data_IF_599361207966
#
_entry.id   IF_599361207966
#
_cell.length_a   1.000
_cell.length_b   1.000
_cell.length_c   1.000
_cell.angle_alpha   90.00
_cell.angle_beta   90.00
_cell.angle_gamma   90.00
#
_symmetry.space_group_name_H-M   'P 1'
#
loop_
_entity.id
_entity.type
_entity.pdbx_description
1 polymer ?
#
# COMPACT_ATOMS: atom_id res chain seq x y z
N UNK A 1 -12.94 5.63 10.36
CA UNK A 1 -12.52 6.94 9.59
C UNK A 1 -12.43 8.17 10.72
N UNK A 2 -11.65 7.94 12.46
CA UNK A 2 -11.56 8.83 12.78
C UNK A 2 -10.22 9.47 12.80
N UNK A 3 -9.35 8.69 12.21
CA UNK A 3 -7.78 9.50 12.47
C UNK A 3 -8.40 10.07 11.31
N UNK A 4 -8.51 10.33 10.61
CA UNK A 4 -8.39 11.13 9.16
C UNK A 4 -9.60 12.34 9.14
N UNK A 5 -10.33 12.25 10.26
CA UNK A 5 -11.22 13.48 10.12
C UNK A 5 -11.10 14.90 9.97
N UNK A 6 -9.80 15.52 10.30
CA UNK A 6 -9.63 16.65 9.87
C UNK A 6 -8.61 16.40 8.29
N UNK A 7 -8.77 15.80 7.57
CA UNK A 7 -7.57 15.56 6.75
C UNK A 7 -8.89 15.19 5.45
N UNK A 8 -9.76 14.48 5.99
CA UNK A 8 -10.95 14.61 4.62
C UNK A 8 -11.32 15.56 4.08
N UNK A 9 -11.47 15.46 2.77
CA UNK A 9 -12.20 16.53 2.07
C UNK A 9 -10.75 17.18 0.90
N UNK A 10 -9.65 17.35 1.66
CA UNK A 10 -8.20 17.95 1.42
C UNK A 10 -7.59 17.55 -0.09
N UNK A 11 -7.72 16.41 -0.64
CA UNK A 11 -7.04 15.41 -1.40
C UNK A 11 -5.71 15.22 -1.46
N UNK A 12 -5.44 14.48 -0.10
CA UNK A 12 -4.42 13.90 0.35
C UNK A 12 -4.75 12.41 0.13
N UNK A 13 -3.60 11.55 -0.06
CA UNK A 13 -3.28 10.28 -0.53
C UNK A 13 -2.90 9.51 0.89
N UNK A 14 -3.69 8.46 1.62
CA UNK A 14 -3.42 7.92 2.88
C UNK A 14 -2.62 6.64 2.23
N UNK A 15 -1.58 6.01 2.96
CA UNK A 15 -1.18 4.71 2.66
C UNK A 15 -1.70 3.86 4.07
N UNK A 16 -1.44 2.85 3.63
CA UNK A 16 -2.16 1.62 4.58
C UNK A 16 -1.61 0.55 4.87
N UNK A 17 -1.23 -0.20 5.65
CA UNK A 17 -1.14 -1.50 5.86
C UNK A 17 -1.77 -2.29 5.70
N UNK A 18 -2.23 -3.54 5.61
CA UNK A 18 -2.80 -4.48 5.01
C UNK A 18 -3.89 -5.21 6.45
N UNK A 19 -3.65 -4.43 7.84
CA UNK A 19 -4.84 -4.57 8.43
C UNK A 19 -5.75 -3.71 8.16
N UNK A 20 -5.82 -2.19 7.15
CA UNK A 20 -6.36 -1.32 7.22
C UNK A 20 -7.30 -1.72 5.89
N UNK A 21 -6.34 -1.81 5.17
CA UNK A 21 -6.88 -1.98 2.79
C UNK A 21 -7.93 -2.64 3.40
N UNK A 22 -8.63 -2.31 2.58
CA UNK A 22 -10.26 -2.90 2.06
C UNK A 22 -10.93 -2.28 1.05
N UNK A 23 -11.41 -2.73 -0.17
CA UNK A 23 -12.21 -2.61 -0.96
C UNK A 23 -13.38 -1.08 -0.44
N UNK A 24 -13.90 -1.63 1.21
CA UNK A 24 -15.12 -1.10 1.01
C UNK A 24 -14.74 0.24 1.78
N UNK A 25 -13.33 0.40 2.75
CA UNK A 25 -12.55 1.57 2.97
C UNK A 25 -12.54 2.58 1.75
N UNK A 26 -11.72 1.87 0.46
CA UNK A 26 -10.95 2.65 -0.40
C UNK A 26 -12.53 3.44 -1.05
N UNK A 27 -14.03 2.39 -0.91
CA UNK A 27 -15.06 3.59 -1.90
C UNK A 27 -15.49 4.49 -0.69
N UNK A 28 -15.70 4.10 0.70
CA UNK A 28 -15.74 5.32 1.56
C UNK A 28 -14.94 6.84 1.52
N UNK A 29 -13.72 6.18 1.33
CA UNK A 29 -12.23 7.47 1.21
C UNK A 29 -12.44 7.99 0.06
N UNK A 30 -12.75 7.46 -1.46
CA UNK A 30 -13.36 8.11 -2.77
C UNK A 30 -14.39 9.02 -2.17
N UNK A 31 -15.49 8.62 -1.74
CA UNK A 31 -16.56 9.35 -1.17
C UNK A 31 -15.95 10.79 -0.22
N UNK A 32 -15.17 10.56 0.15
CA UNK A 32 -14.43 11.62 0.86
C UNK A 32 -13.28 12.79 0.12
N UNK A 33 -12.94 12.56 -1.19
CA UNK A 33 -11.89 12.77 -1.54
C UNK A 33 -10.55 13.14 -0.98
N UNK A 34 -10.61 11.59 -1.01
CA UNK A 34 -9.51 10.93 -0.01
C UNK A 34 -9.05 9.80 -1.27
N UNK A 35 -7.71 9.67 -1.41
CA UNK A 35 -6.96 8.62 -2.46
C UNK A 35 -6.53 7.64 -1.25
N UNK A 36 -6.11 6.18 -1.50
CA UNK A 36 -5.76 5.28 -0.47
C UNK A 36 -4.66 4.55 -1.52
N UNK A 37 -3.15 4.37 -0.81
CA UNK A 37 -2.26 3.00 -1.19
C UNK A 37 -2.44 2.27 -0.31
N UNK A 38 -2.21 0.85 -0.23
CA UNK A 38 -1.93 0.34 0.82
C UNK A 38 -1.92 -1.31 0.67
N UNK A 39 -0.99 -2.04 1.32
CA UNK A 39 -0.80 -3.68 0.84
C UNK A 39 -2.17 -3.72 1.39
N UNK A 40 -2.70 -5.27 0.39
CA UNK A 40 -3.91 -6.16 0.85
C UNK A 40 -3.80 -7.47 1.09
N UNK A 41 -4.94 -7.71 2.00
CA UNK A 41 -5.10 -9.00 2.14
C UNK A 41 -5.63 -9.56 0.97
N UNK A 42 -5.41 -10.74 0.50
CA UNK A 42 -6.63 -11.78 -0.34
C UNK A 42 -7.34 -12.11 0.15
N UNK A 43 -7.79 -12.32 0.73
CA UNK A 43 -8.69 -13.28 1.97
C UNK A 43 -9.98 -11.75 2.43
N UNK A 44 -10.11 -10.63 1.79
CA UNK A 44 -10.87 -9.43 2.07
C UNK A 44 -11.92 -9.82 1.47
N UNK A 45 -12.94 -9.82 1.87
CA UNK A 45 -14.40 -9.43 0.67
C UNK A 45 -14.45 -8.62 -0.21
N UNK A 46 -15.23 -8.57 -1.57
CA UNK A 46 -15.27 -7.51 -2.20
C UNK A 46 -14.11 -7.65 -3.46
N UNK A 47 -13.09 -8.84 -3.26
CA UNK A 47 -12.01 -8.97 -4.09
C UNK A 47 -12.48 -10.32 -5.38
N UNK A 48 -12.11 -9.61 -6.67
CA UNK A 48 -11.91 -10.74 -7.57
C UNK A 48 -11.59 -12.17 -7.25
N UNK A 49 -12.19 -13.40 -7.60
CA UNK A 49 -11.41 -14.64 -6.92
C UNK A 49 -10.64 -14.94 -7.85
N UNK A 50 -10.53 -14.35 -9.13
CA UNK A 50 -9.27 -14.50 -10.08
C UNK A 50 -8.01 -14.04 -9.53
N UNK A 51 -8.16 -12.74 -8.56
CA UNK A 51 -6.60 -12.30 -7.60
C UNK A 51 -6.18 -13.10 -7.00
N UNK A 52 -7.24 -14.27 -6.20
CA UNK A 52 -6.80 -15.14 -5.22
C UNK A 52 -6.19 -16.44 -6.15
N UNK A 53 -6.55 -16.75 -7.04
CA UNK A 53 -6.66 -18.02 -7.88
C UNK A 53 -5.43 -17.90 -8.39
N UNK A 54 -4.92 -16.88 -9.08
CA UNK A 54 -4.46 -16.54 -10.60
C UNK A 54 -3.02 -17.04 -10.48
N UNK A 55 -2.50 -18.10 -10.69
CA UNK A 55 -1.20 -17.41 -10.67
C UNK A 55 0.04 -16.76 -11.82
N UNK A 56 1.09 -16.24 -10.76
CA UNK A 56 1.78 -15.02 -11.68
C UNK A 56 2.96 -15.15 -11.82
N UNK A 57 3.61 -15.01 -12.67
CA UNK A 57 5.26 -15.46 -12.67
C UNK A 57 6.08 -14.04 -11.83
N UNK A 58 7.90 -14.41 -12.01
CA UNK A 58 8.22 -13.28 -11.28
C UNK A 58 8.34 -12.16 -12.39
N UNK A 59 8.16 -11.11 -11.82
CA UNK A 59 8.35 -9.69 -12.36
C UNK A 59 6.67 -9.36 -13.37
N UNK A 60 5.83 -10.74 -13.02
CA UNK A 60 4.56 -10.26 -14.00
C UNK A 60 3.54 -9.67 -12.72
N UNK A 61 2.80 -8.77 -13.51
CA UNK A 61 1.08 -8.08 -12.62
C UNK A 61 -0.24 -9.01 -13.36
N UNK A 62 -1.11 -8.60 -12.49
CA UNK A 62 -2.51 -9.06 -12.70
C UNK A 62 -3.13 -8.23 -11.96
N UNK A 63 -3.89 -7.34 -12.82
CA UNK A 63 -4.87 -6.10 -11.91
C UNK A 63 -6.24 -6.27 -12.28
N UNK A 64 -6.98 -5.37 -11.42
CA UNK A 64 -8.69 -5.86 -11.89
C UNK A 64 -9.03 -4.16 -11.35
N UNK A 65 -9.51 -3.82 -11.93
CA UNK A 65 -9.87 -2.05 -11.69
C UNK A 65 -11.88 -2.24 -11.82
N UNK A 66 -12.24 -1.18 -10.63
CA UNK A 66 -13.59 -1.12 -10.54
C UNK A 66 -13.85 0.52 -10.44
N UNK A 67 -13.96 1.34 -11.52
CA UNK A 67 -13.80 2.48 -11.44
C UNK A 67 -12.42 3.18 -11.56
N UNK A 68 -12.27 4.20 -10.11
CA UNK A 68 -10.71 4.68 -9.66
C UNK A 68 -10.36 3.58 -8.90
N UNK A 69 -11.06 2.66 -8.50
CA UNK A 69 -9.91 1.20 -7.71
C UNK A 69 -9.68 0.33 -8.57
N UNK A 70 -8.60 -0.26 -8.66
CA UNK A 70 -7.53 -1.02 -8.82
C UNK A 70 -6.79 -1.65 -7.88
N UNK A 71 -6.92 -2.84 -8.13
CA UNK A 71 -6.62 -4.49 -7.11
C UNK A 71 -5.44 -4.82 -7.95
N UNK A 72 -4.19 -5.45 -7.24
CA UNK A 72 -3.18 -5.92 -8.44
C UNK A 72 -2.47 -6.89 -7.80
N UNK A 73 -2.08 -7.54 -8.27
CA UNK A 73 -1.13 -8.49 -7.58
C UNK A 73 -0.16 -9.22 -8.18
N UNK A 74 1.02 -8.73 -7.88
CA UNK A 74 2.66 -8.88 -8.35
C UNK A 74 3.29 -9.53 -7.69
N UNK A 75 4.21 -10.45 -8.31
CA UNK A 75 4.93 -11.40 -7.93
C UNK A 75 6.50 -10.96 -7.99
N UNK A 76 7.45 -10.77 -6.90
CA UNK A 76 8.99 -10.71 -6.98
C UNK A 76 9.06 -12.04 -6.51
N UNK A 77 9.85 -12.58 -5.18
CA UNK A 77 10.32 -13.26 -4.54
C UNK A 77 8.63 -13.73 -3.89
N UNK A 78 7.58 -13.32 -3.51
CA UNK A 78 6.80 -13.30 -2.93
C UNK A 78 5.40 -12.73 -3.81
N UNK A 79 3.87 -13.41 -3.83
CA UNK A 79 3.34 -12.60 -4.49
C UNK A 79 3.00 -11.21 -3.55
N UNK A 80 2.56 -10.07 -3.86
CA UNK A 80 2.23 -9.07 -3.40
C UNK A 80 0.91 -8.52 -3.92
N UNK A 81 0.07 -8.40 -2.69
CA UNK A 81 -1.49 -8.06 -3.09
C UNK A 81 -1.51 -6.14 -2.80
N UNK A 82 -1.70 -5.58 -3.45
CA UNK A 82 -2.16 -4.31 -3.29
C UNK A 82 -2.81 -3.63 -3.61
N UNK A 83 -3.83 -2.50 -3.75
CA UNK A 83 -4.93 -1.61 -3.42
C UNK A 83 -4.51 -0.49 -3.75
N UNK A 84 -4.98 0.43 -4.78
CA UNK A 84 -4.17 2.15 -4.57
C UNK A 84 -6.14 2.86 -5.30
N UNK A 85 -5.79 3.46 -5.32
CA UNK A 85 -7.38 4.36 -5.70
C UNK A 85 -6.83 5.57 -7.03
N UNK A 86 -5.71 5.79 -7.44
CA UNK A 86 -4.81 6.60 -8.71
C UNK A 86 -3.82 5.83 -9.13
N UNK A 87 -3.76 4.40 -8.69
CA UNK A 87 -2.72 4.13 -9.42
C UNK A 87 -3.21 2.78 -10.44
N UNK A 88 -2.89 2.65 -12.04
CA UNK A 88 -3.16 1.78 -12.83
C UNK A 88 -2.18 0.43 -12.65
N UNK A 89 -2.21 -0.41 -13.52
CA UNK A 89 -1.18 -1.45 -13.29
C UNK A 89 0.32 -1.28 -13.80
N UNK A 90 0.86 0.12 -13.60
CA UNK A 90 1.69 0.74 -14.61
C UNK A 90 3.13 0.16 -13.78
N UNK A 91 3.98 -0.45 -14.85
CA UNK A 91 5.31 -0.65 -14.18
C UNK A 91 6.01 0.47 -14.36
N UNK A 92 7.05 0.55 -13.67
CA UNK A 92 8.41 1.40 -13.76
C UNK A 92 9.92 1.13 -13.48
N UNK A 93 10.57 1.14 -14.40
CA UNK A 93 12.44 0.93 -13.66
C UNK A 93 12.50 1.86 -12.66
N UNK A 94 13.04 1.05 -11.59
CA UNK A 94 13.84 0.97 -10.36
C UNK A 94 15.16 1.37 -10.00
N UNK A 95 16.02 1.96 -10.33
CA UNK A 95 17.92 1.82 -9.92
C UNK A 95 17.73 1.48 -8.06
N UNK A 96 18.50 0.44 -8.24
CA UNK A 96 19.16 0.07 -6.81
C UNK A 96 19.79 1.23 -6.63
N UNK A 97 19.87 1.67 -5.23
CA UNK A 97 20.85 2.30 -4.64
C UNK A 97 22.49 1.50 -4.63
N UNK A 98 22.87 0.27 -4.63
CA UNK A 98 24.06 -0.50 -4.69
C UNK A 98 24.45 -0.28 -6.40
N UNK A 99 25.95 0.46 -6.31
CA UNK A 99 26.12 0.43 -7.65
C UNK A 99 26.55 -0.95 -8.51
N UNK A 100 26.64 -0.52 -9.98
CA UNK A 100 26.19 -1.66 -10.57
C UNK A 100 25.34 -3.02 -9.88
N UNK A 101 24.39 -2.05 -9.45
CA UNK A 101 22.66 -3.28 -9.30
C UNK A 101 21.73 -3.09 -10.54
N UNK A 102 21.43 -4.18 -11.33
CA UNK A 102 20.67 -4.43 -12.02
C UNK A 102 19.27 -3.78 -12.13
N UNK A 103 19.19 -3.10 -13.23
CA UNK A 103 17.67 -2.51 -12.86
C UNK A 103 16.48 -3.01 -12.72
N UNK A 104 15.70 -3.01 -11.83
CA UNK A 104 14.25 -3.63 -11.45
C UNK A 104 13.03 -2.86 -12.33
N UNK A 105 12.20 -3.82 -12.56
CA UNK A 105 10.78 -3.19 -12.99
C UNK A 105 9.75 -3.91 -11.73
N UNK A 106 9.03 -2.96 -11.50
CA UNK A 106 8.08 -2.77 -10.47
C UNK A 106 6.97 -1.88 -11.00
N UNK A 107 5.49 -2.63 -9.77
CA UNK A 107 4.54 -1.54 -10.26
C UNK A 107 4.89 -0.18 -9.48
N UNK A 108 4.64 0.66 -10.14
CA UNK A 108 4.58 2.43 -9.63
C UNK A 108 3.53 2.38 -8.21
N UNK A 109 2.70 1.75 -7.91
CA UNK A 109 2.08 1.43 -6.61
C UNK A 109 2.52 0.67 -5.72
N UNK A 110 3.75 -0.23 -6.31
CA UNK A 110 4.80 -1.01 -5.30
C UNK A 110 5.58 0.00 -4.96
N UNK A 111 6.73 1.54 -5.88
CA UNK A 111 7.48 1.98 -5.48
C UNK A 111 6.92 3.32 -4.41
N UNK A 112 5.41 3.91 -4.82
CA UNK A 112 5.01 5.13 -4.04
C UNK A 112 4.92 4.28 -2.15
N UNK A 113 4.51 2.97 -2.32
CA UNK A 113 3.63 2.45 -1.30
C UNK A 113 4.95 2.46 -0.22
N UNK A 114 6.49 1.83 -0.80
CA UNK A 114 8.02 1.82 0.01
C UNK A 114 8.27 3.45 0.34
N UNK A 115 8.09 3.85 -0.49
CA UNK A 115 8.13 5.98 -0.28
C UNK A 115 7.77 6.37 1.58
N UNK A 116 6.60 5.73 0.90
CA UNK A 116 5.27 6.78 2.44
C UNK A 116 5.05 5.86 3.21
N UNK A 117 5.43 4.24 3.38
CA UNK A 117 4.91 3.15 4.68
C UNK A 117 5.22 3.64 6.04
N UNK A 118 6.28 4.24 5.97
CA UNK A 118 7.29 4.26 6.78
C UNK A 118 7.21 5.64 7.78
N UNK A 119 6.39 6.15 7.84
CA UNK A 119 6.11 7.10 8.33
C UNK A 119 5.86 7.06 10.09
N UNK A 120 5.05 6.52 10.09
CA UNK A 120 4.55 5.67 11.57
C UNK A 120 5.62 5.13 12.24
N UNK A 121 6.47 3.93 11.80
CA UNK A 121 7.60 3.78 11.91
C UNK A 121 8.79 4.18 12.20
N UNK A 122 9.17 5.27 11.57
CA UNK A 122 9.98 6.24 11.44
C UNK A 122 9.96 7.16 12.92
N UNK A 123 8.31 7.13 13.24
CA UNK A 123 8.25 8.56 14.06
C UNK A 123 8.31 7.57 15.60
N UNK A 124 7.68 6.56 15.54
CA UNK A 124 8.35 5.10 16.57
C UNK A 124 9.62 5.37 17.55
N UNK A 125 10.22 4.95 15.72
CA UNK A 125 11.98 4.61 16.14
C UNK A 125 12.72 6.25 16.86
N UNK A 126 12.09 7.57 16.33
CA UNK A 126 12.42 8.16 16.99
C UNK A 126 12.42 8.00 18.45
N UNK A 127 11.32 8.01 18.90
CA UNK A 127 10.60 8.13 20.43
C UNK A 127 11.64 7.12 21.27
N UNK A 128 11.69 5.73 20.51
CA UNK A 128 12.57 4.70 21.08
C UNK A 128 14.16 5.23 21.14
N UNK A 129 14.37 6.25 20.37
CA UNK A 129 15.91 6.62 20.62
C UNK A 129 15.88 7.32 21.94
N UNK A 130 15.12 8.23 22.22
CA UNK A 130 14.62 9.08 23.84
C UNK A 130 13.50 9.37 24.17
N UNK A 131 13.39 7.85 24.99
CA UNK A 131 12.51 7.02 25.98
C UNK A 131 12.60 8.35 27.02
N UNK A 132 11.22 8.89 27.14
CA UNK A 132 11.20 9.89 28.63
C UNK A 132 10.24 8.55 29.37
N UNK A 133 9.82 7.66 28.71
CA UNK A 133 9.04 7.16 29.77
C UNK A 133 9.71 5.95 30.62
N UNK A 134 9.80 6.08 32.11
CA UNK A 134 9.99 5.19 32.73
C UNK A 134 9.57 4.33 33.29
N UNK A 135 10.00 2.99 33.91
CA UNK A 135 9.22 1.75 33.99
C UNK A 135 8.71 2.59 35.33
N UNK A 136 7.24 1.72 35.36
CA UNK A 136 6.29 2.20 36.41
C UNK A 136 6.03 0.76 37.20
N UNK A 137 5.79 -0.03 38.47
CA UNK A 137 5.33 -1.50 38.98
C UNK A 137 4.10 -0.38 38.64
N UNK A 138 2.78 -1.20 38.39
CA UNK A 138 1.97 -0.88 38.12
C UNK A 138 0.55 -1.24 39.45
#
# INVERSE_FOLDING_TARGET
>A
MTLLHDLKGKGYCLTTDNYYTSPELAELLINSKTDICGTLRPNRKGLPALLKSSSVKKGEIIAFQKGKMCVMKWKDKKPLHMLSTFHNADMMEVKSKKENSAVKVKPKAVVLYNATMGGVDRSDQCLSYYPVARNQQR
#
